data_IF_559761980859
#
_entry.id   IF_559761980859
#
_cell.length_a   1.000
_cell.length_b   1.000
_cell.length_c   1.000
_cell.angle_alpha   90.00
_cell.angle_beta   90.00
_cell.angle_gamma   90.00
#
_symmetry.space_group_name_H-M   'P 1'
#
loop_
_entity.id
_entity.type
_entity.pdbx_description
1 polymer ?
#
# COMPACT_ATOMS: atom_id res chain seq x y z
N UNK A 1 35.88 23.83 2.79
CA UNK A 1 35.61 22.29 2.25
C UNK A 1 34.98 21.11 3.43
N UNK A 2 35.64 21.38 4.39
CA UNK A 2 35.35 20.36 5.54
C UNK A 2 34.21 20.75 6.15
N UNK A 3 33.21 21.77 6.03
CA UNK A 3 32.21 22.24 6.35
C UNK A 3 30.84 20.95 5.56
N UNK A 4 30.85 21.43 4.28
CA UNK A 4 30.51 20.54 3.06
C UNK A 4 30.45 18.98 3.15
N UNK A 5 31.66 18.74 3.85
CA UNK A 5 31.69 16.84 3.80
C UNK A 5 31.50 16.48 5.31
N UNK A 6 30.87 16.99 6.27
CA UNK A 6 30.74 17.22 7.84
C UNK A 6 29.42 17.11 7.82
N UNK A 7 28.58 18.62 6.67
CA UNK A 7 27.12 18.53 6.44
C UNK A 7 26.17 17.01 5.58
N UNK A 8 27.03 16.63 4.94
CA UNK A 8 26.86 15.48 3.98
C UNK A 8 27.29 14.20 5.00
N UNK A 9 27.82 14.07 5.74
CA UNK A 9 28.21 13.16 6.44
C UNK A 9 26.87 12.50 7.98
N UNK A 10 26.63 13.99 8.50
CA UNK A 10 25.49 14.33 9.36
C UNK A 10 24.58 13.93 9.11
N UNK A 11 24.10 14.19 7.68
CA UNK A 11 22.93 14.33 6.96
C UNK A 11 22.72 12.34 6.79
N UNK A 12 23.44 11.25 6.01
CA UNK A 12 23.63 10.28 6.09
C UNK A 12 23.54 9.68 6.87
N UNK A 13 24.02 9.68 8.47
CA UNK A 13 24.21 9.57 9.61
C UNK A 13 23.03 9.29 10.20
N UNK A 14 22.00 10.26 9.70
CA UNK A 14 20.67 10.35 10.32
C UNK A 14 19.40 9.83 9.65
N UNK A 15 20.00 9.97 8.18
CA UNK A 15 19.34 9.34 7.05
C UNK A 15 19.55 7.66 8.04
N UNK A 16 20.79 7.25 8.09
CA UNK A 16 20.57 5.51 8.81
C UNK A 16 20.24 5.50 9.96
N UNK A 17 20.25 6.09 10.74
CA UNK A 17 19.55 6.59 12.46
C UNK A 17 18.26 6.15 12.57
N UNK A 18 17.85 6.88 11.29
CA UNK A 18 16.08 7.03 11.28
C UNK A 18 15.62 5.75 10.62
N UNK A 19 16.36 4.75 9.56
CA UNK A 19 16.25 3.71 9.10
C UNK A 19 15.99 2.82 10.15
N UNK A 20 17.34 2.81 10.74
CA UNK A 20 17.68 1.70 11.73
C UNK A 20 16.60 1.51 13.03
N UNK A 21 16.02 3.01 13.46
CA UNK A 21 14.99 2.85 14.05
C UNK A 21 13.64 2.30 14.06
N UNK A 22 13.16 2.33 12.44
CA UNK A 22 11.96 2.55 11.99
C UNK A 22 12.23 0.34 11.86
N UNK A 23 13.60 0.16 11.52
CA UNK A 23 13.93 -1.99 11.36
C UNK A 23 13.64 -2.13 12.79
N UNK A 24 14.12 -1.43 13.77
CA UNK A 24 13.71 -1.69 15.24
C UNK A 24 12.53 -2.05 15.75
N UNK A 25 11.46 -1.08 15.30
CA UNK A 25 10.40 -0.79 15.58
C UNK A 25 9.49 -2.09 14.78
N UNK A 26 9.75 -2.42 14.00
CA UNK A 26 9.51 -3.14 12.44
C UNK A 26 9.07 -5.06 13.55
N UNK A 27 10.75 -4.88 14.05
CA UNK A 27 11.09 -6.29 14.50
C UNK A 27 10.67 -6.56 16.11
N UNK A 28 10.25 -5.75 16.73
CA UNK A 28 9.47 -5.53 17.74
C UNK A 28 8.32 -5.64 17.41
N UNK A 29 7.48 -5.37 16.32
CA UNK A 29 6.24 -5.66 16.33
C UNK A 29 5.78 -6.89 15.41
N UNK A 30 7.12 -7.26 15.07
CA UNK A 30 6.64 -8.98 14.70
C UNK A 30 6.84 -9.90 15.87
N UNK A 31 8.25 -9.52 16.46
CA UNK A 31 8.36 -10.37 17.78
C UNK A 31 7.05 -10.12 18.46
N UNK A 32 6.75 -9.35 18.57
CA UNK A 32 4.96 -9.15 19.51
C UNK A 32 3.68 -10.39 18.90
N UNK A 33 4.08 -10.69 17.79
CA UNK A 33 3.03 -11.83 16.75
C UNK A 33 3.14 -12.91 17.82
N UNK A 34 3.78 -12.83 18.17
CA UNK A 34 3.95 -14.72 18.67
C UNK A 34 3.85 -14.87 20.45
N UNK A 35 3.79 -13.91 20.59
CA UNK A 35 3.34 -13.66 22.83
C UNK A 35 2.10 -13.25 22.52
N UNK A 36 1.21 -13.74 23.24
CA UNK A 36 0.08 -13.05 24.09
C UNK A 36 0.10 -12.28 24.74
N UNK A 37 -0.96 -11.26 25.67
CA UNK A 37 -2.40 -11.06 24.96
C UNK A 37 -2.46 -11.06 23.18
N UNK A 38 -3.40 -11.55 23.15
CA UNK A 38 -4.43 -10.83 21.55
C UNK A 38 -5.17 -9.98 21.59
N UNK A 39 -5.40 -9.44 20.89
CA UNK A 39 -6.92 -8.27 20.97
C UNK A 39 -7.62 -8.86 19.44
N UNK A 40 -8.86 -9.43 19.49
CA UNK A 40 -9.00 -9.60 17.90
C UNK A 40 -9.97 -8.72 17.92
N UNK A 41 -11.17 -7.90 18.65
CA UNK A 41 -11.72 -7.02 19.13
C UNK A 41 -11.04 -5.53 17.35
N UNK A 42 -9.73 -5.63 18.63
CA UNK A 42 -9.17 -4.13 17.68
C UNK A 42 -8.93 -4.52 16.55
N UNK A 43 -8.24 -5.72 15.96
CA UNK A 43 -7.98 -6.57 14.98
C UNK A 43 -9.09 -6.29 14.01
N UNK A 44 -10.20 -6.85 14.38
CA UNK A 44 -11.61 -6.92 13.51
C UNK A 44 -11.90 -5.42 13.20
N UNK A 45 -11.88 -4.32 14.32
CA UNK A 45 -12.59 -3.27 13.98
C UNK A 45 -11.58 -2.19 12.44
N UNK A 46 -9.70 -2.57 13.09
CA UNK A 46 -8.94 -1.91 12.07
C UNK A 46 -8.88 -2.94 10.62
N UNK A 47 -9.35 -4.00 10.57
CA UNK A 47 -9.92 -4.72 9.08
C UNK A 47 -10.97 -4.12 8.46
N UNK A 48 -11.82 -3.65 9.20
CA UNK A 48 -13.18 -2.59 8.52
C UNK A 48 -12.75 -1.45 8.38
N UNK A 49 -11.83 -0.90 8.79
CA UNK A 49 -11.36 0.68 8.74
C UNK A 49 -10.36 0.46 7.35
N UNK A 50 -9.58 -0.40 7.75
CA UNK A 50 -8.59 -0.61 6.69
C UNK A 50 -9.11 -0.79 5.34
N UNK A 51 -9.74 -2.22 5.46
CA UNK A 51 -10.10 -3.02 4.54
C UNK A 51 -11.49 -2.38 3.45
N UNK A 52 -12.47 -2.52 4.45
CA UNK A 52 -13.70 -2.03 3.71
C UNK A 52 -13.94 -0.49 3.16
N UNK A 53 -13.40 0.28 4.27
CA UNK A 53 -13.39 1.96 3.95
C UNK A 53 -12.76 2.38 2.62
N UNK A 54 -11.50 1.24 2.71
CA UNK A 54 -10.86 1.84 1.37
C UNK A 54 -11.28 1.25 0.20
N UNK A 55 -12.12 -0.02 -0.11
CA UNK A 55 -13.20 -0.35 -1.13
C UNK A 55 -13.35 0.74 -1.98
N UNK A 56 -14.13 2.22 -1.59
CA UNK A 56 -14.80 2.69 -2.95
C UNK A 56 -13.40 3.50 -3.37
N UNK A 57 -12.37 3.93 -2.71
CA UNK A 57 -11.20 4.67 -3.30
C UNK A 57 -10.04 3.79 -3.96
N UNK A 58 -10.21 2.51 -3.79
CA UNK A 58 -9.03 1.56 -4.72
C UNK A 58 -9.90 1.16 -6.14
N UNK A 59 -11.26 0.66 -5.47
CA UNK A 59 -12.32 0.57 -6.90
C UNK A 59 -12.39 1.45 -7.51
N UNK A 60 -12.61 2.75 -7.39
CA UNK A 60 -13.03 4.46 -8.56
C UNK A 60 -11.59 4.30 -9.18
N UNK A 61 -10.33 4.16 -8.66
CA UNK A 61 -9.04 4.77 -8.98
C UNK A 61 -8.61 3.41 -10.17
N UNK A 62 -8.79 2.12 -9.82
CA UNK A 62 -8.22 1.24 -10.23
C UNK A 62 -9.26 1.26 -11.54
N UNK A 63 -11.17 1.45 -11.42
CA UNK A 63 -11.58 1.68 -12.47
C UNK A 63 -11.57 2.46 -13.71
N UNK A 64 -10.58 4.18 -13.37
CA UNK A 64 -10.47 4.84 -14.23
C UNK A 64 -8.92 4.71 -14.84
N UNK A 65 -8.41 4.03 -14.30
CA UNK A 65 -6.97 3.91 -14.57
C UNK A 65 -6.85 2.63 -15.49
N UNK A 66 -7.71 1.52 -15.67
CA UNK A 66 -7.98 0.29 -16.49
C UNK A 66 -8.51 0.76 -17.43
N UNK A 67 -9.24 1.83 -17.53
CA UNK A 67 -9.77 2.70 -18.60
C UNK A 67 -9.06 3.27 -19.76
N UNK A 68 -8.71 4.34 -18.75
CA UNK A 68 -7.09 5.16 -19.39
C UNK A 68 -6.03 4.75 -19.70
N UNK A 69 -5.94 2.98 -19.44
CA UNK A 69 -5.29 2.41 -19.92
C UNK A 69 -5.07 2.17 -20.88
N UNK A 70 -6.43 1.42 -21.11
CA UNK A 70 -7.14 0.73 -22.30
C UNK A 70 -6.97 1.71 -23.57
N UNK A 71 -7.25 2.91 -23.51
CA UNK A 71 -7.13 4.69 -24.43
C UNK A 71 -5.93 4.74 -24.84
N UNK A 72 -4.29 4.65 -23.54
CA UNK A 72 -3.68 4.36 -24.04
C UNK A 72 -2.71 3.61 -24.92
N UNK A 73 -3.08 1.98 -24.30
CA UNK A 73 -2.50 0.95 -25.56
C UNK A 73 -3.13 0.69 -26.39
N UNK A 74 -4.39 1.25 -27.13
CA UNK A 74 -4.94 1.94 -28.27
C UNK A 74 -4.28 2.51 -29.31
N UNK A 75 -4.29 3.63 -28.66
CA UNK A 75 -3.29 4.87 -29.56
C UNK A 75 -2.26 4.58 -29.63
N UNK A 76 -1.18 3.72 -28.75
CA UNK A 76 0.24 3.69 -29.27
C UNK A 76 -0.10 1.89 -30.09
N UNK A 77 -0.73 0.94 -29.83
CA UNK A 77 -1.00 -0.38 -30.76
C UNK A 77 -1.48 0.11 -32.09
N UNK A 78 -2.30 0.41 -32.34
CA UNK A 78 -3.05 1.35 -33.67
C UNK A 78 -1.88 1.48 -34.89
N UNK A 79 -0.21 2.61 -34.14
CA UNK A 79 0.46 2.47 -35.08
C UNK A 79 1.41 1.61 -35.94
N UNK A 80 1.32 0.32 -35.32
CA UNK A 80 1.60 -1.22 -35.58
C UNK A 80 0.95 -1.96 -35.98
N UNK A 81 -0.50 -1.90 -36.33
CA UNK A 81 -1.62 -2.81 -36.32
C UNK A 81 -1.90 -3.83 -35.30
N UNK A 82 -1.28 -3.41 -34.47
CA UNK A 82 -1.59 -4.50 -33.14
C UNK A 82 -2.53 -4.08 -32.10
N UNK A 83 -3.73 -3.69 -32.25
CA UNK A 83 -4.60 -3.56 -31.62
C UNK A 83 -5.17 -4.21 -30.67
N UNK A 84 -5.20 -5.92 -31.06
CA UNK A 84 -5.72 -7.46 -30.64
C UNK A 84 -4.58 -7.49 -29.28
N UNK A 85 -3.40 -6.92 -29.17
CA UNK A 85 -2.68 -7.15 -27.89
C UNK A 85 -3.31 -6.49 -26.49
N UNK A 86 -4.13 -5.50 -27.04
CA UNK A 86 -4.64 -4.29 -26.15
C UNK A 86 -5.27 -4.68 -24.65
N UNK A 87 -6.54 -6.05 -24.86
CA UNK A 87 -6.73 -6.71 -23.30
C UNK A 87 -5.76 -7.33 -22.80
N UNK A 88 -4.99 -8.02 -23.55
CA UNK A 88 -3.40 -8.77 -22.98
C UNK A 88 -2.55 -7.71 -21.62
N UNK A 89 -2.33 -6.50 -22.30
CA UNK A 89 -1.68 -5.76 -21.90
C UNK A 89 -1.93 -4.91 -20.54
N UNK A 90 -3.56 -4.40 -20.75
CA UNK A 90 -4.51 -4.35 -19.48
C UNK A 90 -4.20 -5.33 -18.30
N UNK A 91 -4.95 -6.14 -18.59
CA UNK A 91 -4.52 -7.35 -17.71
C UNK A 91 -3.84 -7.46 -16.99
N UNK A 92 -2.42 -8.02 -17.60
CA UNK A 92 -0.70 -7.99 -17.05
C UNK A 92 -0.62 -6.73 -15.89
N UNK A 93 -0.75 -5.19 -16.90
CA UNK A 93 -0.25 -4.01 -15.99
C UNK A 93 -1.05 -3.64 -15.48
N UNK A 94 -2.53 -4.00 -15.19
CA UNK A 94 -3.04 -3.88 -14.26
C UNK A 94 -2.66 -5.17 -12.74
N UNK A 95 -3.06 -6.48 -13.42
CA UNK A 95 -2.51 -7.11 -11.95
C UNK A 95 -0.80 -7.34 -11.43
N UNK A 96 -0.10 -7.03 -12.35
CA UNK A 96 1.32 -6.86 -11.85
C UNK A 96 1.97 -5.55 -11.14
N UNK A 97 1.51 -4.72 -11.87
CA UNK A 97 1.92 -3.15 -11.40
C UNK A 97 0.94 -1.97 -10.89
N UNK A 98 0.18 -1.38 -11.48
CA UNK A 98 -0.72 -0.82 -11.37
C UNK A 98 -1.46 -1.14 -10.32
N UNK A 99 -2.26 -1.89 -10.52
CA UNK A 99 -3.48 -2.28 -9.32
C UNK A 99 -2.85 -2.39 -7.61
N UNK A 100 -1.70 -3.49 -7.69
CA UNK A 100 -0.63 -3.02 -6.25
C UNK A 100 -0.30 -2.05 -5.94
N UNK A 101 0.53 -1.27 -6.90
CA UNK A 101 1.11 0.00 -6.39
C UNK A 101 -0.05 1.17 -6.15
N UNK A 102 -1.01 1.37 -7.30
CA UNK A 102 -2.14 2.13 -7.22
C UNK A 102 -3.21 2.34 -5.91
N UNK A 103 -3.27 0.83 -5.90
CA UNK A 103 -3.96 0.82 -4.84
C UNK A 103 -3.43 0.85 -3.30
N UNK A 104 -2.02 0.18 -3.08
CA UNK A 104 -0.90 0.75 -1.67
C UNK A 104 -1.08 2.01 -1.83
N UNK A 105 -0.51 2.57 -2.67
CA UNK A 105 -0.45 4.60 -2.76
C UNK A 105 -2.00 5.02 -2.06
N UNK A 106 -2.82 5.02 -2.70
CA UNK A 106 -4.23 5.22 -1.94
C UNK A 106 -4.38 4.73 -0.83
N UNK A 107 -4.26 3.80 -0.32
CA UNK A 107 -4.14 3.04 1.10
C UNK A 107 -3.22 3.96 2.00
N UNK A 108 -2.12 4.19 1.43
CA UNK A 108 -0.86 4.81 2.10
C UNK A 108 -1.42 6.12 2.16
N UNK A 109 -2.23 7.13 1.50
CA UNK A 109 -2.34 8.26 1.77
C UNK A 109 -3.73 8.53 2.80
N UNK A 110 -5.09 7.18 2.55
CA UNK A 110 -5.50 7.45 3.93
C UNK A 110 -5.36 6.74 4.76
N UNK A 111 -4.98 5.44 5.18
CA UNK A 111 -4.57 4.79 6.14
C UNK A 111 -3.60 5.06 6.66
N UNK A 112 -1.97 5.10 6.38
CA UNK A 112 -0.99 5.94 7.23
C UNK A 112 -1.34 6.63 7.50
N UNK A 113 -1.94 7.72 7.09
CA UNK A 113 -2.34 9.14 7.50
C UNK A 113 -3.28 9.11 9.08
N UNK A 114 -4.56 8.15 8.74
CA UNK A 114 -5.47 8.30 9.81
C UNK A 114 -4.74 7.57 10.78
N UNK A 115 -3.95 6.24 10.51
CA UNK A 115 -3.41 5.49 11.78
C UNK A 115 -2.35 6.86 12.83
N UNK A 116 -1.73 7.25 11.92
CA UNK A 116 -0.35 8.49 12.54
C UNK A 116 -1.36 9.42 13.31
N UNK A 117 -2.35 10.13 12.85
CA UNK A 117 -3.16 10.55 13.28
C UNK A 117 -3.36 10.34 14.78
N UNK A 118 -4.65 9.45 14.72
CA UNK A 118 -5.57 8.62 16.12
C UNK A 118 -4.29 8.26 16.75
N UNK A 119 -2.84 7.55 16.63
CA UNK A 119 -2.08 7.41 17.79
C UNK A 119 -1.49 8.82 17.72
N UNK A 120 -0.75 9.34 17.34
CA UNK A 120 -0.65 11.08 17.53
C UNK A 120 -1.17 11.32 18.74
N UNK A 121 -2.83 11.74 18.21
CA UNK A 121 -3.43 12.21 19.19
C UNK A 121 -3.75 11.95 20.23
N UNK A 122 -3.73 10.11 20.65
CA UNK A 122 -4.01 9.38 22.04
C UNK A 122 -2.47 9.50 22.61
N UNK A 123 -0.94 10.06 22.20
CA UNK A 123 0.06 10.43 22.47
C UNK A 123 0.22 11.72 23.17
N UNK A 124 -0.64 12.47 22.15
CA UNK A 124 -0.56 13.92 22.74
C UNK A 124 -1.49 14.24 24.29
N UNK A 125 -2.70 13.22 24.31
CA UNK A 125 -3.63 13.39 25.19
C UNK A 125 -3.40 12.60 26.22
N UNK A 126 -2.30 12.18 26.31
CA UNK A 126 -1.11 10.72 27.42
C UNK A 126 -2.05 9.62 27.59
N UNK A 127 -2.95 9.49 26.48
CA UNK A 127 -3.42 7.89 26.58
C UNK A 127 -2.78 6.60 26.68
N UNK A 128 -1.70 6.83 25.40
CA UNK A 128 -0.56 5.88 25.74
C UNK A 128 -0.09 5.43 26.83
N UNK A 129 0.51 6.56 27.86
CA UNK A 129 0.61 6.59 29.21
C UNK A 129 -0.02 6.05 29.76
N UNK A 130 -1.17 6.30 30.20
CA UNK A 130 -2.47 5.81 30.64
C UNK A 130 -2.43 4.31 30.52
N UNK A 131 -2.13 3.74 29.17
CA UNK A 131 -2.11 2.31 28.66
C UNK A 131 -1.20 1.70 29.41
N UNK A 132 0.18 2.23 29.88
CA UNK A 132 1.41 1.74 30.28
C UNK A 132 1.09 1.57 31.91
N UNK A 133 0.25 2.58 32.33
CA UNK A 133 -0.26 2.51 33.89
C UNK A 133 -0.94 1.38 34.11
N UNK A 134 -2.00 0.86 33.10
CA UNK A 134 -2.51 -0.33 33.38
C UNK A 134 -2.07 -1.33 32.99
N UNK A 135 -1.15 -1.83 32.62
CA UNK A 135 0.19 -2.86 32.48
C UNK A 135 -0.36 -3.32 30.76
N UNK A 136 -0.61 -2.74 29.98
CA UNK A 136 -1.09 -2.86 28.31
C UNK A 136 0.21 -2.58 28.05
N UNK A 137 0.65 -3.61 27.06
CA UNK A 137 1.82 -2.81 26.06
C UNK A 137 1.07 -2.11 24.96
N UNK A 138 1.71 -0.71 24.75
CA UNK A 138 1.08 0.24 23.58
C UNK A 138 0.95 -1.09 22.13
N UNK A 139 2.52 -1.40 21.99
CA UNK A 139 2.78 -1.70 20.94
C UNK A 139 2.15 -3.34 20.60
N UNK A 140 1.76 -3.50 21.49
CA UNK A 140 0.50 -5.01 21.25
C UNK A 140 -0.84 -4.61 21.07
N UNK A 141 -1.31 -2.93 21.81
CA UNK A 141 -2.71 -2.99 21.32
C UNK A 141 -2.78 -2.25 20.26
N UNK A 142 -2.25 -1.64 20.21
CA UNK A 142 -2.53 -0.26 19.23
C UNK A 142 -1.42 -0.57 17.69
N UNK A 143 -0.44 -0.57 17.44
CA UNK A 143 0.45 -1.37 16.14
C UNK A 143 0.30 -2.80 15.76
N UNK A 144 -0.48 -3.99 16.70
CA UNK A 144 0.03 -5.07 15.69
C UNK A 144 -1.20 -5.57 15.26
N UNK A 145 -2.74 -4.96 16.10
CA UNK A 145 -3.56 -5.72 15.53
C UNK A 145 -3.95 -4.61 13.68
N UNK A 146 -3.41 -3.52 13.67
CA UNK A 146 -3.30 -2.69 12.54
C UNK A 146 -2.63 -2.93 11.43
N UNK A 147 -1.65 -3.20 12.02
CA UNK A 147 -0.44 -3.88 11.06
C UNK A 147 -0.76 -5.07 10.60
N UNK A 148 -1.59 -6.47 11.15
CA UNK A 148 -1.97 -7.71 10.75
C UNK A 148 -3.37 -6.84 9.75
N UNK A 149 -3.83 -6.84 10.27
CA UNK A 149 -5.16 -6.24 9.57
C UNK A 149 -4.70 -5.71 8.02
N UNK A 150 -3.86 -4.99 8.09
CA UNK A 150 -3.49 -4.18 6.74
C UNK A 150 -2.88 -5.30 5.74
N UNK A 151 -1.65 -5.79 6.56
CA UNK A 151 -1.00 -6.89 5.60
C UNK A 151 -2.31 -8.09 5.52
N UNK A 152 -3.53 -8.45 5.70
CA UNK A 152 -4.46 -8.89 5.21
C UNK A 152 -5.36 -8.45 4.45
N UNK A 153 -5.85 -7.25 4.50
CA UNK A 153 -6.23 -6.50 3.47
C UNK A 153 -6.07 -6.19 2.28
N UNK A 154 -4.78 -5.55 2.42
CA UNK A 154 -4.22 -5.04 1.17
C UNK A 154 -4.31 -6.23 -0.34
N UNK A 155 -3.82 -7.63 0.26
CA UNK A 155 -4.25 -8.53 -1.07
C UNK A 155 -5.23 -8.38 -1.63
N UNK A 156 -6.31 -8.52 -1.05
CA UNK A 156 -7.98 -8.65 -0.95
C UNK A 156 -8.17 -7.35 -2.04
N UNK A 157 -7.88 -6.11 -1.38
CA UNK A 157 -8.02 -4.78 -2.06
C UNK A 157 -7.40 -4.58 -3.34
N UNK A 158 -6.24 -5.23 -3.22
CA UNK A 158 -5.38 -5.66 -4.73
C UNK A 158 -6.31 -5.94 -5.62
N UNK A 159 -6.53 -7.72 -5.19
CA UNK A 159 -7.39 -8.46 -6.27
C UNK A 159 -8.73 -7.82 -6.78
N UNK A 160 -9.57 -7.00 -5.76
CA UNK A 160 -10.38 -6.52 -5.77
C UNK A 160 -10.68 -5.55 -6.96
N UNK A 161 -9.52 -4.23 -6.85
CA UNK A 161 -9.13 -3.66 -7.56
C UNK A 161 -8.59 -3.84 -8.77
N UNK A 162 -7.65 -4.91 -9.07
CA UNK A 162 -7.38 -5.50 -10.29
C UNK A 162 -8.21 -5.77 -11.17
N UNK A 163 -9.53 -6.75 -10.24
CA UNK A 163 -10.64 -6.94 -11.10
C UNK A 163 -11.41 -5.81 -12.07
N UNK A 164 -11.80 -4.53 -10.66
CA UNK A 164 -12.26 -3.73 -11.64
C UNK A 164 -11.67 -2.65 -12.31
N UNK A 165 -10.26 -3.02 -12.57
CA UNK A 165 -9.42 -2.45 -12.89
C UNK A 165 -9.74 -2.61 -14.54
N UNK A 166 -9.82 -4.52 -14.80
CA UNK A 166 -9.83 -4.85 -16.09
C UNK A 166 -11.16 -4.59 -16.20
N UNK A 167 -11.93 -4.91 -15.46
CA UNK A 167 -13.36 -4.48 -15.79
C UNK A 167 -13.70 -3.11 -16.41
N UNK A 168 -12.78 -1.60 -16.43
CA UNK A 168 -12.80 -0.19 -16.74
C UNK A 168 -12.41 -0.83 -17.98
N UNK A 169 -11.41 -1.43 -18.25
CA UNK A 169 -10.82 -1.16 -19.52
C UNK A 169 -11.46 -1.95 -20.81
N UNK A 170 -12.29 -3.12 -20.07
CA UNK A 170 -13.15 -3.50 -21.06
C UNK A 170 -14.30 -2.79 -21.05
N UNK A 171 -14.84 -1.88 -20.50
CA UNK A 171 -16.58 -1.79 -20.67
C UNK A 171 -15.86 -0.49 -21.73
N UNK A 172 -14.49 0.34 -21.25
CA UNK A 172 -14.04 1.15 -22.83
C UNK A 172 -13.80 0.18 -24.08
N UNK A 173 -12.91 -0.75 -23.52
CA UNK A 173 -12.92 -1.31 -24.72
C UNK A 173 -13.77 -1.42 -26.20
N UNK A 174 -14.96 -2.45 -25.14
CA UNK A 174 -16.56 -2.22 -25.95
C UNK A 174 -17.22 -1.19 -26.32
N UNK A 175 -16.94 -0.28 -25.74
CA UNK A 175 -18.20 1.19 -26.41
C UNK A 175 -17.13 2.18 -26.52
N UNK A 176 -16.30 1.59 -26.60
CA UNK A 176 -15.30 3.40 -27.67
C UNK A 176 -14.11 2.33 -29.00
N UNK A 177 -13.72 1.54 -28.49
CA UNK A 177 -12.62 0.89 -29.03
C UNK A 177 -13.14 -0.09 -30.09
N UNK A 178 -14.40 -0.68 -30.28
CA UNK A 178 -15.27 -1.40 -31.50
C UNK A 178 -14.64 -2.83 -30.93
N UNK A 179 -14.32 -3.10 -29.85
CA UNK A 179 -13.78 -4.84 -29.50
C UNK A 179 -15.21 -5.80 -29.26
N UNK A 180 -14.51 -6.76 -29.95
CA UNK A 180 -15.64 -7.93 -29.64
C UNK A 180 -15.42 -8.11 -28.33
N UNK A 181 -16.80 -8.58 -27.49
CA UNK A 181 -16.49 -8.68 -25.99
C UNK A 181 -16.51 -10.16 -25.61
N UNK A 182 -16.31 -10.90 -26.33
CA UNK A 182 -16.07 -12.31 -26.38
C UNK A 182 -14.89 -12.72 -26.46
N UNK A 183 -13.86 -11.70 -27.44
CA UNK A 183 -12.56 -11.79 -27.95
C UNK A 183 -12.01 -11.13 -27.03
N UNK A 184 -12.43 -10.29 -26.19
CA UNK A 184 -11.82 -9.43 -25.50
C UNK A 184 -11.72 -10.06 -24.15
N UNK A 185 -12.78 -10.69 -23.47
CA UNK A 185 -12.52 -11.35 -22.28
C UNK A 185 -11.59 -12.47 -22.30
N UNK A 186 -11.34 -13.45 -23.92
CA UNK A 186 -10.65 -14.80 -24.04
C UNK A 186 -9.16 -14.09 -23.72
N UNK A 187 -8.82 -13.30 -24.77
CA UNK A 187 -7.90 -12.85 -24.45
C UNK A 187 -7.49 -12.44 -23.05
N UNK A 188 -7.99 -11.33 -22.70
CA UNK A 188 -7.75 -11.03 -21.13
C UNK A 188 -7.58 -12.83 -20.19
N UNK A 189 -8.11 -13.51 -20.00
CA UNK A 189 -8.03 -14.95 -19.18
C UNK A 189 -6.46 -15.88 -19.69
N UNK A 190 -6.75 -16.01 -20.83
CA UNK A 190 -6.10 -16.86 -21.94
C UNK A 190 -4.24 -16.52 -21.19
N UNK A 191 -4.31 -15.13 -21.22
CA UNK A 191 -2.76 -14.21 -21.42
C UNK A 191 -2.41 -14.26 -19.83
N UNK A 192 -3.44 -14.18 -18.64
CA UNK A 192 -3.01 -14.25 -17.12
C UNK A 192 -2.78 -15.39 -16.95
N UNK A 193 -1.03 -15.36 -16.20
CA UNK A 193 -0.99 -16.34 -15.62
C UNK A 193 -1.48 -16.28 -13.83
N UNK A 194 -1.25 -17.66 -13.21
CA UNK A 194 -1.27 -17.17 -11.97
C UNK A 194 -0.14 -16.76 -11.07
N UNK A 195 1.22 -16.74 -11.35
CA UNK A 195 2.19 -15.99 -10.87
C UNK A 195 1.81 -14.53 -10.93
N UNK A 196 1.16 -13.91 -11.84
CA UNK A 196 0.89 -12.51 -12.07
C UNK A 196 -0.07 -12.27 -10.51
N UNK A 197 -0.92 -13.13 -10.98
CA UNK A 197 -1.96 -12.76 -9.59
C UNK A 197 -1.39 -13.06 -8.12
N UNK A 198 -0.39 -13.85 -8.39
CA UNK A 198 0.18 -14.03 -6.98
C UNK A 198 1.09 -12.84 -6.46
N UNK A 199 2.06 -12.61 -7.13
CA UNK A 199 3.10 -11.54 -7.29
C UNK A 199 2.53 -10.54 -7.04
N UNK A 200 0.93 -9.87 -7.73
CA UNK A 200 0.24 -8.58 -6.92
C UNK A 200 -0.11 -9.01 -5.85
N UNK A 201 -0.58 -9.79 -4.76
CA UNK A 201 -1.64 -10.27 -4.09
C UNK A 201 -0.36 -10.70 -2.85
N UNK A 202 1.09 -10.61 -3.56
CA UNK A 202 2.55 -10.47 -2.39
C UNK A 202 2.79 -9.49 -2.08
N UNK A 203 2.79 -8.72 -3.24
CA UNK A 203 3.23 -6.98 -3.03
C UNK A 203 2.31 -6.22 -2.24
N UNK A 204 0.95 -6.84 -2.50
CA UNK A 204 -0.19 -6.19 -1.49
C UNK A 204 0.25 -6.34 -0.28
N UNK A 205 0.36 -7.44 0.30
CA UNK A 205 0.88 -8.18 1.38
C UNK A 205 1.74 -6.78 2.04
N UNK A 206 2.78 -6.86 1.60
CA UNK A 206 3.99 -6.06 1.86
C UNK A 206 3.90 -4.55 2.02
N UNK A 207 3.00 -4.00 1.00
CA UNK A 207 2.68 -3.22 1.38
C UNK A 207 1.83 -2.40 2.31
N UNK A 208 0.93 -3.84 2.89
CA UNK A 208 0.12 -3.25 3.70
C UNK A 208 0.68 -3.25 5.08
N UNK A 209 1.87 -3.96 4.66
CA UNK A 209 2.92 -4.47 6.42
C UNK A 209 3.49 -2.65 6.14
N UNK A 210 4.06 -2.55 5.42
CA UNK A 210 4.79 -0.63 5.32
C UNK A 210 3.74 0.20 6.04
N UNK A 211 2.45 0.27 5.01
CA UNK A 211 1.46 1.24 5.66
C UNK A 211 1.09 1.48 7.03
N UNK A 212 0.87 0.32 7.54
CA UNK A 212 0.35 0.15 9.00
C UNK A 212 1.89 0.97 9.85
N UNK A 213 2.52 -0.08 9.35
CA UNK A 213 3.60 -0.12 9.93
C UNK A 213 4.56 1.62 10.93
N UNK A 214 4.21 2.03 8.95
CA UNK A 214 4.68 3.63 9.08
C UNK A 214 3.66 4.59 9.86
N UNK A 215 2.55 3.98 9.55
CA UNK A 215 1.79 4.78 10.40
C UNK A 215 1.32 4.68 11.68
N UNK A 216 1.89 3.87 12.40
CA UNK A 216 2.00 3.87 13.56
C UNK A 216 3.36 4.07 14.06
N UNK A 217 4.40 3.85 13.22
CA UNK A 217 5.84 4.80 13.86
C UNK A 217 5.78 6.17 13.72
N UNK A 218 5.26 6.57 13.10
CA UNK A 218 4.88 8.62 13.12
C UNK A 218 4.49 8.65 14.15
N UNK A 219 2.95 8.17 13.95
CA UNK A 219 1.78 8.30 15.03
C UNK A 219 2.77 8.16 16.80
N UNK A 220 3.74 7.24 16.78
CA UNK A 220 3.91 7.00 18.52
C UNK A 220 5.57 7.75 18.88
N UNK A 221 5.94 8.38 17.11
CA UNK A 221 6.99 9.16 17.99
C UNK A 221 6.75 11.18 17.14
N UNK A 222 5.12 11.02 17.21
CA UNK A 222 4.54 12.42 16.98
C UNK A 222 4.88 13.10 17.56
N UNK A 223 5.41 14.83 17.67
CA UNK A 223 5.89 15.91 18.36
C UNK A 223 4.23 16.39 19.34
N UNK A 224 4.78 17.00 20.26
CA UNK A 224 3.63 17.74 20.94
C UNK A 224 2.23 18.66 19.84
N UNK A 225 0.81 18.79 20.44
CA UNK A 225 0.12 19.58 20.04
C UNK A 225 -0.18 18.94 18.80
N UNK A 226 -0.94 19.28 18.30
CA UNK A 226 -1.72 19.46 16.80
C UNK A 226 -1.16 19.18 15.33
N UNK A 227 -0.09 20.49 15.42
CA UNK A 227 1.17 20.59 14.58
C UNK A 227 2.01 19.51 14.48
N UNK A 228 2.64 18.97 15.70
CA UNK A 228 3.16 17.69 16.19
C UNK A 228 2.72 16.30 15.34
N UNK A 229 1.26 16.01 15.85
CA UNK A 229 0.42 15.45 14.77
C UNK A 229 0.45 15.23 13.48
N UNK A 230 -0.36 16.93 13.09
CA UNK A 230 -0.46 17.21 11.40
C UNK A 230 1.24 16.92 10.85
N UNK A 231 2.07 17.40 11.63
CA UNK A 231 3.73 16.50 10.96
C UNK A 231 3.76 15.45 10.70
N UNK A 232 3.28 14.01 11.83
CA UNK A 232 3.56 12.72 11.81
C UNK A 232 2.58 12.20 10.68
N UNK A 233 1.47 12.96 10.22
CA UNK A 233 0.85 12.11 9.11
C UNK A 233 1.22 12.27 7.61
N UNK A 234 1.63 13.52 7.60
CA UNK A 234 2.22 13.94 6.73
C UNK A 234 3.81 12.97 6.32
N UNK A 235 4.32 12.63 7.17
CA UNK A 235 5.52 12.04 7.20
C UNK A 235 5.23 10.64 7.03
N UNK A 236 4.01 10.28 7.79
CA UNK A 236 3.95 8.88 7.53
C UNK A 236 3.00 8.46 6.06
N UNK A 237 2.82 9.25 5.53
CA UNK A 237 2.20 8.87 4.21
C UNK A 237 3.22 9.41 2.92
N UNK A 238 4.27 9.97 3.33
CA UNK A 238 5.59 10.27 2.26
C UNK A 238 6.51 9.09 2.73
N UNK A 239 6.52 8.52 3.57
CA UNK A 239 7.44 7.53 4.22
C UNK A 239 6.78 5.86 3.52
N UNK A 240 5.62 6.17 3.69
CA UNK A 240 5.22 4.92 3.22
C UNK A 240 4.92 4.85 1.33
N UNK A 241 4.74 5.72 1.01
CA UNK A 241 4.77 5.74 -0.31
C UNK A 241 6.19 5.24 -0.95
N UNK A 242 6.98 5.98 -0.22
CA UNK A 242 8.35 6.06 -0.82
C UNK A 242 9.24 4.20 -0.57
N UNK A 243 8.40 3.39 0.49
CA UNK A 243 8.69 2.46 0.73
C UNK A 243 7.85 1.28 -0.48
N UNK A 244 6.57 1.77 -0.62
CA UNK A 244 5.83 1.26 -1.71
C UNK A 244 6.68 1.14 -3.07
N UNK A 245 7.02 2.29 -3.50
CA UNK A 245 7.92 2.39 -4.52
C UNK A 245 8.66 1.65 -4.70
N UNK A 246 9.81 1.27 -3.62
CA UNK A 246 11.10 0.63 -3.33
C UNK A 246 10.91 -0.31 -3.44
N UNK A 247 9.93 -1.35 -2.64
CA UNK A 247 9.25 -2.27 -2.53
C UNK A 247 8.84 -3.19 -3.83
N UNK A 248 7.81 -1.77 -4.49
CA UNK A 248 7.53 -2.28 -5.97
C UNK A 248 8.93 -2.43 -6.83
N UNK A 249 9.86 -1.79 -6.48
CA UNK A 249 10.59 -2.42 -7.59
C UNK A 249 11.61 -3.79 -7.50
N UNK A 250 11.92 -3.65 -5.80
CA UNK A 250 12.25 -4.63 -5.75
C UNK A 250 12.02 -6.21 -5.80
N UNK A 251 10.52 -6.21 -5.45
CA UNK A 251 9.49 -7.16 -5.80
C UNK A 251 9.78 -7.72 -7.10
N UNK A 252 9.41 -6.78 -8.30
CA UNK A 252 9.14 -6.99 -10.02
C UNK A 252 10.43 -7.41 -10.14
N UNK A 253 11.71 -7.05 -9.61
CA UNK A 253 12.59 -7.94 -9.94
C UNK A 253 13.18 -9.48 -9.43
N UNK A 254 12.59 -9.57 -8.10
CA UNK A 254 12.68 -10.84 -7.97
C UNK A 254 11.59 -11.75 -8.32
N UNK A 255 10.50 -11.46 -8.67
CA UNK A 255 9.66 -12.45 -9.42
C UNK A 255 9.23 -12.26 -10.66
N UNK A 256 9.79 -11.43 -11.59
CA UNK A 256 10.08 -11.75 -13.00
C UNK A 256 11.33 -11.64 -13.94
N UNK A 257 12.21 -11.51 -12.91
CA UNK A 257 14.19 -11.23 -13.85
C UNK A 257 15.32 -12.68 -13.15
N UNK A 258 14.49 -13.55 -12.30
CA UNK A 258 15.28 -14.27 -11.65
C UNK A 258 14.65 -15.69 -12.27
#
# INVERSE_FOLDING_TARGET
MTGALGALGSAVLAMLASIGRIVIFAANTVKHLALPPFYPREFFQALVQIGWLSLPVVGLTAFFTGGALALQIYAGSARFSAEAVVPSIVAIGMVRELGPVLGGLMVAARVSSSIAAEIGTMKVTEQIDALVTLSTDPMKYLTLPRVLAATLSLPILVAVGDAIGIFGGFLVGINRLDFNAAAYLKNTVDFLETADVVSGMVKGAVFGFFVALIGCYHGMNSGRGAQGVGRATKSAVVAASVLILAANYILTEVFFTS
#
